data_IF_615005396186
#
_entry.id   IF_615005396186
#
_cell.length_a   1.000
_cell.length_b   1.000
_cell.length_c   1.000
_cell.angle_alpha   90.00
_cell.angle_beta   90.00
_cell.angle_gamma   90.00
#
_symmetry.space_group_name_H-M   'P 1'
#
loop_
_entity.id
_entity.type
_entity.pdbx_description
1 polymer ?
#
# COMPACT_ATOMS: atom_id res chain seq x y z
N UNK A 1 23.68 10.60 19.42
CA UNK A 1 22.86 9.82 18.46
C UNK A 1 21.35 9.75 19.26
N UNK A 2 21.36 10.35 20.41
CA UNK A 2 19.70 9.95 20.42
C UNK A 2 19.03 11.83 21.16
N UNK A 3 20.02 12.74 20.91
CA UNK A 3 19.75 14.01 21.49
C UNK A 3 18.50 14.32 20.70
N UNK A 4 17.75 15.17 21.53
CA UNK A 4 15.85 15.49 20.85
C UNK A 4 14.74 14.63 20.20
N UNK A 5 15.30 13.62 20.70
CA UNK A 5 14.45 12.09 20.24
C UNK A 5 13.71 11.77 22.14
N UNK A 6 12.52 11.51 22.02
CA UNK A 6 11.98 10.99 23.56
C UNK A 6 11.41 9.49 23.32
N UNK A 7 12.55 8.66 24.04
CA UNK A 7 12.84 7.24 23.71
C UNK A 7 12.37 6.85 25.11
N UNK A 8 11.16 5.78 25.03
CA UNK A 8 11.24 5.55 26.33
C UNK A 8 11.78 4.57 27.04
N UNK A 9 12.13 4.41 28.29
CA UNK A 9 13.63 3.74 29.21
C UNK A 9 12.99 2.10 28.82
N UNK A 10 12.30 1.61 28.42
CA UNK A 10 11.95 0.44 28.15
C UNK A 10 11.93 -0.21 26.94
N UNK A 11 12.61 0.53 25.72
CA UNK A 11 12.40 0.45 24.37
C UNK A 11 13.89 -0.64 24.21
N UNK A 12 14.05 -1.50 23.63
CA UNK A 12 14.74 -2.89 23.58
C UNK A 12 15.35 -2.54 21.98
N UNK A 13 16.73 -2.12 21.71
CA UNK A 13 17.40 -1.63 20.55
C UNK A 13 18.52 -2.86 20.62
N UNK A 14 18.53 -3.98 19.54
CA UNK A 14 19.42 -4.91 19.63
C UNK A 14 19.82 -4.56 17.44
N UNK A 15 21.05 -4.78 17.49
CA UNK A 15 21.41 -4.14 15.99
C UNK A 15 21.76 -2.57 15.95
N UNK A 16 21.53 -2.28 14.38
CA UNK A 16 22.24 -0.91 14.11
C UNK A 16 20.81 0.10 14.08
N UNK A 17 20.75 0.71 14.85
CA UNK A 17 20.35 2.13 14.41
C UNK A 17 20.43 3.27 13.96
N UNK A 18 20.04 4.58 13.51
CA UNK A 18 20.27 5.34 12.86
C UNK A 18 18.84 6.27 13.30
N UNK A 19 18.89 7.42 13.58
CA UNK A 19 17.93 7.77 14.16
C UNK A 19 18.11 9.20 14.04
N UNK A 20 16.98 10.23 13.20
CA UNK A 20 17.01 11.42 13.11
C UNK A 20 16.34 12.10 14.67
N UNK A 21 15.68 12.76 14.43
CA UNK A 21 15.74 14.24 15.57
C UNK A 21 13.55 14.27 15.49
N UNK A 22 13.29 14.55 16.85
CA UNK A 22 11.93 14.78 17.53
C UNK A 22 11.20 13.71 17.49
N UNK A 23 12.05 12.50 17.10
CA UNK A 23 11.28 11.23 17.27
C UNK A 23 10.93 11.11 18.70
N UNK A 24 9.50 10.31 18.69
CA UNK A 24 9.08 10.03 19.94
C UNK A 24 9.13 7.88 19.94
N UNK A 25 9.71 7.26 20.38
CA UNK A 25 9.62 5.63 20.56
C UNK A 25 8.93 5.38 21.83
N UNK A 26 7.63 4.94 22.09
CA UNK A 26 6.93 4.23 23.06
C UNK A 26 6.95 3.10 24.10
N UNK A 27 6.54 2.77 24.77
CA UNK A 27 7.28 1.59 26.47
C UNK A 27 7.00 0.59 25.18
N UNK A 28 7.97 -0.53 25.72
CA UNK A 28 7.98 -2.27 25.24
C UNK A 28 8.06 -2.11 23.62
N UNK A 29 8.70 -1.12 22.88
CA UNK A 29 8.82 -1.64 21.40
C UNK A 29 10.47 -2.10 21.53
N UNK A 30 10.45 -2.85 20.36
CA UNK A 30 11.70 -3.44 19.89
C UNK A 30 11.84 -3.35 18.83
N UNK A 31 13.34 -2.60 18.81
CA UNK A 31 14.33 -2.09 17.10
C UNK A 31 15.13 -3.08 17.17
N UNK A 32 15.25 -3.82 16.23
CA UNK A 32 15.97 -5.04 16.21
C UNK A 32 16.54 -5.05 14.46
N UNK A 33 17.86 -5.35 14.15
CA UNK A 33 18.04 -5.37 13.36
C UNK A 33 18.91 -3.94 12.44
N UNK A 34 18.75 -3.39 11.18
CA UNK A 34 19.02 -2.41 10.53
C UNK A 34 18.18 -1.41 10.45
N UNK A 35 17.43 -0.37 11.12
CA UNK A 35 16.72 -0.06 11.28
C UNK A 35 17.03 2.11 10.89
N UNK A 36 16.29 2.55 10.19
CA UNK A 36 17.06 3.87 9.87
C UNK A 36 15.76 4.55 9.80
N UNK A 37 15.38 5.45 10.58
CA UNK A 37 14.09 6.13 11.02
C UNK A 37 14.49 8.08 10.92
N UNK A 38 13.82 8.62 9.77
CA UNK A 38 14.05 9.89 9.79
C UNK A 38 13.75 10.57 10.95
N UNK A 39 12.66 11.87 10.73
CA UNK A 39 12.74 12.89 11.51
C UNK A 39 11.34 12.97 12.21
N UNK A 40 11.03 13.45 13.55
CA UNK A 40 9.56 14.01 13.70
C UNK A 40 8.55 12.74 13.70
N UNK A 41 8.98 11.30 13.84
CA UNK A 41 7.91 10.15 13.63
C UNK A 41 7.35 9.76 15.57
N UNK A 42 6.38 9.45 15.20
CA UNK A 42 5.54 8.68 16.13
C UNK A 42 5.50 7.49 16.12
N UNK A 43 6.23 6.43 17.39
CA UNK A 43 6.47 5.02 17.32
C UNK A 43 5.68 4.99 18.50
N UNK A 44 4.50 4.17 18.45
CA UNK A 44 3.39 3.90 19.69
C UNK A 44 4.15 2.43 19.97
N UNK A 45 3.61 2.43 21.67
CA UNK A 45 3.92 1.49 22.34
C UNK A 45 3.76 0.01 21.83
N UNK A 46 4.94 -1.35 22.21
CA UNK A 46 4.78 -2.47 21.96
C UNK A 46 4.90 -2.86 20.64
N UNK A 47 5.53 -1.67 19.97
CA UNK A 47 5.42 -2.13 18.67
C UNK A 47 6.84 -3.12 18.28
N UNK A 48 7.19 -3.99 17.23
CA UNK A 48 8.12 -4.58 16.62
C UNK A 48 8.85 -4.45 15.20
N UNK A 49 9.71 -3.85 14.92
CA UNK A 49 10.39 -3.59 13.59
C UNK A 49 11.58 -4.40 14.24
N UNK A 50 11.80 -4.80 12.85
CA UNK A 50 13.27 -6.12 12.77
C UNK A 50 13.28 -6.28 11.43
N UNK A 51 14.43 -6.79 11.01
CA UNK A 51 15.76 -6.72 9.95
C UNK A 51 15.96 -5.34 9.59
N UNK A 52 15.66 -5.44 7.86
CA UNK A 52 15.93 -4.09 7.34
C UNK A 52 15.03 -3.03 7.30
N UNK A 53 15.02 -1.99 7.39
CA UNK A 53 13.59 -1.17 7.61
C UNK A 53 13.94 0.40 7.65
N UNK A 54 13.73 1.47 6.94
CA UNK A 54 14.26 2.46 6.51
C UNK A 54 12.68 3.34 6.46
N UNK A 55 12.51 4.14 7.66
CA UNK A 55 11.01 4.84 7.98
C UNK A 55 11.45 6.42 7.42
N UNK A 56 10.51 7.07 6.41
CA UNK A 56 10.91 8.65 6.46
C UNK A 56 10.71 9.62 7.73
N UNK A 57 10.37 10.99 7.23
CA UNK A 57 9.79 11.48 8.20
C UNK A 57 8.40 11.59 8.35
N UNK A 58 7.81 12.04 9.23
CA UNK A 58 6.23 12.76 10.14
C UNK A 58 5.30 11.88 10.65
N UNK A 59 6.26 10.27 10.35
CA UNK A 59 5.33 9.04 10.31
C UNK A 59 4.36 8.61 11.58
N UNK A 60 3.52 8.12 11.62
CA UNK A 60 2.51 8.17 13.01
C UNK A 60 2.54 6.42 12.68
N UNK A 61 3.22 5.08 13.53
CA UNK A 61 2.96 4.13 13.93
C UNK A 61 2.15 3.98 15.40
N UNK A 62 0.81 3.53 15.50
CA UNK A 62 0.24 3.31 16.79
C UNK A 62 0.58 1.88 17.10
N UNK A 63 -0.35 1.81 18.46
CA UNK A 63 0.17 0.55 19.12
C UNK A 63 0.44 -0.39 18.62
N UNK A 64 1.24 -1.74 18.76
CA UNK A 64 1.13 -3.07 18.28
C UNK A 64 1.46 -3.21 16.83
N UNK A 65 2.14 -2.36 16.34
CA UNK A 65 2.83 -2.32 14.89
C UNK A 65 3.50 -2.90 14.71
N UNK A 66 3.58 -4.01 13.64
CA UNK A 66 4.73 -5.04 13.37
C UNK A 66 5.19 -5.05 11.76
N UNK A 67 6.59 -4.29 12.22
CA UNK A 67 7.52 -4.26 10.46
C UNK A 67 8.42 -5.89 10.53
N UNK A 68 8.39 -5.60 9.38
CA UNK A 68 9.44 -6.77 9.07
C UNK A 68 9.97 -8.30 9.84
N UNK A 69 8.67 -8.91 9.93
CA UNK A 69 8.27 -10.10 10.20
C UNK A 69 8.48 -11.12 8.61
N UNK A 70 9.36 -11.96 8.46
CA UNK A 70 9.44 -13.26 7.28
C UNK A 70 8.40 -13.20 6.64
N UNK A 71 8.83 -13.01 5.04
CA UNK A 71 7.87 -13.61 4.32
C UNK A 71 7.01 -14.68 4.19
N UNK A 72 6.12 -14.72 4.00
CA UNK A 72 5.55 -16.13 3.70
C UNK A 72 6.03 -16.85 2.83
N UNK A 73 6.07 -17.73 2.36
CA UNK A 73 6.69 -18.59 1.00
C UNK A 73 5.29 -20.21 0.90
N UNK A 74 4.28 -19.75 1.94
CA UNK A 74 3.55 -21.55 2.30
C UNK A 74 4.55 -22.62 2.25
N UNK A 75 4.40 -23.98 0.97
CA UNK A 75 5.05 -24.86 1.78
C UNK A 75 6.63 -24.60 1.36
N UNK A 76 7.19 -23.39 0.86
CA UNK A 76 8.42 -23.01 1.03
C UNK A 76 8.92 -22.87 2.71
N UNK A 77 8.02 -22.59 3.36
CA UNK A 77 7.93 -21.54 4.78
C UNK A 77 8.43 -20.24 4.47
N UNK A 78 8.93 -19.85 5.64
CA UNK A 78 9.41 -18.33 5.91
C UNK A 78 10.94 -17.90 5.16
N UNK A 79 10.95 -17.26 4.28
CA UNK A 79 11.94 -16.97 3.69
C UNK A 79 12.62 -15.23 4.30
N UNK A 80 13.81 -15.11 4.27
CA UNK A 80 14.81 -13.85 5.23
C UNK A 80 15.47 -13.33 3.65
N UNK A 81 15.17 -12.17 2.93
CA UNK A 81 16.10 -11.59 1.98
C UNK A 81 17.23 -10.99 2.73
N UNK A 82 18.57 -11.24 2.58
CA UNK A 82 19.40 -10.13 3.38
C UNK A 82 19.41 -8.91 2.96
N UNK A 83 19.11 -8.41 2.06
CA UNK A 83 19.50 -7.17 1.13
C UNK A 83 18.25 -6.82 1.41
N UNK A 84 17.05 -7.75 1.12
CA UNK A 84 15.42 -7.00 1.25
C UNK A 84 15.00 -6.01 2.51
N UNK A 85 14.46 -4.71 1.72
CA UNK A 85 13.77 -4.01 3.09
C UNK A 85 12.55 -3.66 3.19
N UNK A 86 12.18 -3.01 4.49
CA UNK A 86 10.86 -2.67 4.12
C UNK A 86 11.43 -0.88 3.87
N UNK A 87 10.50 -0.10 3.31
CA UNK A 87 10.44 1.24 3.02
C UNK A 87 9.09 1.82 2.94
N UNK A 88 9.40 2.89 4.27
CA UNK A 88 7.88 3.52 4.58
C UNK A 88 8.23 5.28 4.22
N UNK A 89 7.46 5.89 3.45
CA UNK A 89 7.66 7.51 2.94
C UNK A 89 7.41 8.39 4.01
N UNK A 90 7.21 9.23 3.89
CA UNK A 90 6.58 10.27 4.69
C UNK A 90 5.24 10.46 4.87
N UNK A 91 5.12 11.14 6.33
CA UNK A 91 3.61 11.33 6.15
C UNK A 91 2.38 10.05 5.95
N UNK A 92 3.05 8.89 6.79
CA UNK A 92 2.40 7.95 6.47
C UNK A 92 1.68 7.60 7.77
N UNK A 93 0.65 7.15 8.08
CA UNK A 93 0.24 6.67 9.32
C UNK A 93 -0.38 5.15 9.32
N UNK A 94 0.48 4.36 10.55
CA UNK A 94 -0.02 3.05 10.40
C UNK A 94 -0.96 2.63 11.71
N UNK A 95 -2.11 2.40 11.88
CA UNK A 95 -2.92 2.57 13.05
C UNK A 95 -2.60 0.80 13.50
N UNK A 96 -3.34 0.72 14.91
CA UNK A 96 -2.93 -0.36 15.40
C UNK A 96 -3.31 -1.94 14.57
N UNK A 97 -1.94 -2.99 15.09
CA UNK A 97 -1.73 -4.24 14.88
C UNK A 97 -2.11 -4.09 13.51
N UNK A 98 -1.45 -3.14 12.46
CA UNK A 98 -0.67 -3.68 11.23
C UNK A 98 0.17 -4.29 11.25
N UNK A 99 0.39 -5.38 10.21
CA UNK A 99 1.45 -5.90 10.37
C UNK A 99 2.31 -6.14 8.28
N UNK A 100 3.47 -5.21 8.23
CA UNK A 100 3.98 -5.31 6.74
C UNK A 100 5.27 -6.23 7.10
N UNK A 101 5.11 -7.42 6.24
CA UNK A 101 5.98 -8.40 6.02
C UNK A 101 7.60 -8.15 5.21
N UNK A 102 8.56 -8.24 5.67
CA UNK A 102 9.77 -8.36 4.45
C UNK A 102 9.85 -8.81 3.26
N UNK A 103 10.20 -8.22 2.16
CA UNK A 103 9.99 -8.96 0.78
C UNK A 103 11.36 -10.36 1.03
N UNK A 104 10.59 -11.05 -0.11
CA UNK A 104 10.89 -12.26 -0.41
C UNK A 104 11.75 -12.68 -2.00
N UNK A 105 11.20 -11.82 -2.89
CA UNK A 105 11.46 -11.72 -4.15
C UNK A 105 11.92 -10.35 -5.15
N UNK A 106 11.13 -8.99 -4.99
CA UNK A 106 11.51 -7.83 -4.61
C UNK A 106 12.95 -7.70 -3.57
N UNK A 107 13.87 -6.18 -3.83
CA UNK A 107 14.51 -5.84 -3.16
C UNK A 107 13.57 -4.96 -2.18
N UNK A 108 12.50 -5.04 -2.01
CA UNK A 108 11.75 -3.93 -0.81
C UNK A 108 10.37 -4.29 -0.88
N UNK A 109 9.25 -4.17 0.11
CA UNK A 109 8.02 -3.96 0.55
C UNK A 109 8.08 -2.38 0.91
N UNK A 110 7.20 -1.98 0.11
CA UNK A 110 7.13 -0.06 0.07
C UNK A 110 5.97 -0.12 0.29
N UNK A 111 5.62 1.36 1.24
CA UNK A 111 4.50 1.93 1.77
C UNK A 111 4.81 3.21 1.13
N UNK A 112 4.51 4.12 0.21
CA UNK A 112 4.74 5.46 -0.24
C UNK A 112 4.52 6.61 0.79
N UNK A 113 4.13 7.87 0.51
CA UNK A 113 3.98 8.89 1.27
C UNK A 113 2.47 9.49 1.63
N UNK A 114 2.15 10.07 2.73
CA UNK A 114 0.67 10.15 2.81
C UNK A 114 -0.27 9.38 3.11
N UNK A 115 0.17 7.47 3.15
CA UNK A 115 -0.96 6.94 3.07
C UNK A 115 -1.35 6.61 4.74
N UNK A 116 -2.60 6.43 4.36
CA UNK A 116 -3.58 6.36 6.17
C UNK A 116 -3.72 4.79 6.08
N UNK A 117 -2.82 3.75 6.48
CA UNK A 117 -3.45 2.42 6.79
C UNK A 117 -3.65 2.29 8.48
N UNK A 118 -5.43 1.66 7.99
CA UNK A 118 -6.27 1.41 9.44
C UNK A 118 -5.69 0.78 10.06
N UNK A 119 -6.45 -0.01 11.15
CA UNK A 119 -6.24 -1.01 12.45
C UNK A 119 -6.00 -2.29 11.37
N UNK A 120 -5.56 -3.25 12.10
CA UNK A 120 -5.46 -4.65 11.54
C UNK A 120 -5.03 -5.12 10.44
N UNK A 121 -4.83 -4.03 9.29
CA UNK A 121 -5.08 -4.40 8.15
C UNK A 121 -3.22 -5.17 7.70
N UNK A 122 -2.90 -5.75 6.87
CA UNK A 122 -2.56 -7.24 6.76
C UNK A 122 -1.57 -6.42 4.97
N UNK A 123 -0.17 -6.61 5.09
CA UNK A 123 0.33 -6.23 3.60
C UNK A 123 1.55 -7.35 3.69
N UNK A 124 1.67 -8.07 2.92
CA UNK A 124 2.31 -9.50 2.66
C UNK A 124 3.44 -8.87 2.04
N UNK A 125 4.81 -9.71 1.66
CA UNK A 125 5.94 -9.26 1.30
C UNK A 125 5.51 -8.69 0.01
N UNK A 126 7.18 -7.93 -0.72
CA UNK A 126 7.08 -7.78 -2.11
C UNK A 126 5.98 -6.30 -2.48
N UNK A 127 5.08 -6.67 -1.52
CA UNK A 127 3.81 -4.96 -1.71
C UNK A 127 4.54 -4.17 -2.35
N UNK A 128 3.96 -3.29 -2.98
CA UNK A 128 4.28 -2.06 -3.81
C UNK A 128 3.31 -0.99 -3.58
N UNK A 129 2.98 -0.37 -2.31
CA UNK A 129 1.99 1.52 -2.38
C UNK A 129 2.48 2.15 -2.65
N UNK A 130 1.64 2.89 -3.68
CA UNK A 130 2.30 4.13 -3.80
C UNK A 130 1.28 5.24 -3.11
N UNK A 131 1.60 6.10 -3.20
CA UNK A 131 1.26 7.74 -2.45
C UNK A 131 0.06 8.35 -2.00
N UNK A 132 -1.01 8.50 -1.05
CA UNK A 132 -1.89 9.06 -0.68
C UNK A 132 -2.96 7.62 -0.91
N UNK A 133 -2.53 6.34 -0.55
CA UNK A 133 -3.14 5.36 -0.75
C UNK A 133 -3.73 5.51 1.03
N UNK A 134 -5.51 4.77 1.08
CA UNK A 134 -5.88 4.74 2.19
C UNK A 134 -6.21 3.21 2.02
N UNK A 135 -6.00 2.47 3.44
CA UNK A 135 -6.20 1.12 3.47
C UNK A 135 -7.48 1.14 4.53
N UNK A 136 -8.62 0.75 4.46
CA UNK A 136 -9.49 0.65 5.69
C UNK A 136 -9.27 -0.18 6.30
N UNK A 137 -9.91 -0.41 7.74
CA UNK A 137 -9.77 -1.71 8.56
C UNK A 137 -9.94 -3.23 7.99
N UNK A 138 -9.16 -3.77 8.21
CA UNK A 138 -9.10 -5.08 8.46
C UNK A 138 -8.82 -5.55 6.42
N UNK A 139 -8.41 -4.47 5.92
CA UNK A 139 -7.81 -4.93 4.13
C UNK A 139 -6.64 -5.81 4.71
N UNK A 140 -6.61 -6.72 3.19
CA UNK A 140 -5.42 -7.61 3.35
C UNK A 140 -5.07 -7.66 2.03
N UNK A 141 -3.72 -7.22 1.65
CA UNK A 141 -2.81 -8.25 0.55
C UNK A 141 -1.79 -9.03 0.52
N UNK A 142 -2.27 -9.82 -0.23
CA UNK A 142 -1.23 -11.27 -0.98
C UNK A 142 0.22 -10.53 -1.14
N UNK A 143 1.03 -11.56 -0.92
CA UNK A 143 2.30 -11.29 -1.67
C UNK A 143 2.37 -10.30 -3.01
N UNK A 144 3.19 -9.19 -3.63
CA UNK A 144 3.46 -8.82 -4.82
C UNK A 144 2.21 -7.89 -5.18
N UNK A 145 1.67 -7.74 -4.24
CA UNK A 145 0.15 -6.66 -4.33
C UNK A 145 0.79 -4.96 -4.98
N UNK A 146 0.93 -4.63 -5.81
CA UNK A 146 1.04 -3.21 -6.52
C UNK A 146 -0.71 -2.69 -6.76
N UNK A 147 -0.69 -1.09 -5.19
CA UNK A 147 -1.53 -0.14 -5.44
C UNK A 147 -1.04 0.97 -5.89
N UNK A 148 -1.67 1.38 -6.74
CA UNK A 148 -1.69 2.66 -7.81
C UNK A 148 -1.98 3.99 -6.40
N UNK A 149 -1.39 4.90 -6.49
CA UNK A 149 -1.85 6.57 -5.94
C UNK A 149 -2.79 6.76 -5.64
N UNK A 150 -3.32 7.25 -4.28
CA UNK A 150 -4.49 7.58 -3.98
C UNK A 150 -5.75 6.34 -4.28
N UNK A 151 -5.34 4.62 -4.35
CA UNK A 151 -6.02 4.34 -4.51
C UNK A 151 -6.48 4.02 -2.75
N UNK A 152 -8.17 3.82 -2.86
CA UNK A 152 -8.91 3.40 -1.33
C UNK A 152 -9.36 2.23 -1.62
N UNK A 153 -9.36 1.43 0.06
CA UNK A 153 -9.60 -0.08 -0.08
C UNK A 153 -10.68 -0.26 0.85
N UNK A 154 -12.34 -0.34 0.94
CA UNK A 154 -13.06 -0.48 2.14
C UNK A 154 -12.74 -1.47 2.82
N UNK A 155 -13.25 -1.42 3.67
CA UNK A 155 -13.09 -2.59 5.01
C UNK A 155 -13.34 -3.45 4.97
N UNK A 156 -12.07 -4.85 5.32
CA UNK A 156 -12.76 -5.99 5.27
C UNK A 156 -12.06 -6.57 3.55
N UNK A 157 -11.78 -5.98 2.73
CA UNK A 157 -11.57 -6.31 1.08
C UNK A 157 -10.43 -6.62 1.45
N UNK A 158 -9.87 -7.83 0.45
CA UNK A 158 -8.78 -8.67 0.16
C UNK A 158 -8.20 -8.40 -1.00
N UNK A 159 -7.22 -8.69 -1.56
CA UNK A 159 -6.59 -8.23 -3.00
C UNK A 159 -5.14 -9.50 -2.84
N UNK A 160 -5.62 -10.59 -3.69
CA UNK A 160 -5.34 -11.48 -4.43
C UNK A 160 -3.74 -11.21 -4.87
N UNK A 161 -2.33 -11.84 -4.01
CA UNK A 161 -0.83 -12.05 -4.84
C UNK A 161 -0.71 -11.79 -6.15
N UNK A 162 -0.12 -10.89 -6.35
CA UNK A 162 0.63 -9.95 -7.55
C UNK A 162 -0.44 -9.24 -8.67
N UNK A 163 -1.21 -8.98 -8.17
CA UNK A 163 -2.26 -8.23 -8.36
C UNK A 163 -1.77 -6.89 -8.68
N UNK A 164 -2.41 -6.22 -9.20
CA UNK A 164 -2.03 -4.94 -9.77
C UNK A 164 -3.33 -4.00 -9.91
N UNK A 165 -3.77 -2.63 -8.40
CA UNK A 165 -4.25 -2.08 -8.97
C UNK A 165 -3.73 -1.15 -9.06
N UNK A 166 -5.06 -0.10 -10.15
CA UNK A 166 -4.82 1.04 -10.59
C UNK A 166 -5.15 2.55 -9.81
N UNK A 167 -4.82 3.42 -9.78
CA UNK A 167 -4.24 4.90 -9.35
C UNK A 167 -5.66 5.54 -9.43
N UNK A 168 -6.17 6.23 -7.96
CA UNK A 168 -7.68 6.51 -8.14
C UNK A 168 -8.51 5.37 -7.88
N UNK A 169 -8.70 4.06 -7.77
CA UNK A 169 -9.20 3.17 -7.56
C UNK A 169 -10.15 2.54 -5.93
N UNK A 170 -11.12 2.95 -5.94
CA UNK A 170 -12.25 2.99 -4.86
C UNK A 170 -12.64 1.28 -4.62
N UNK A 171 -12.11 0.57 -3.52
CA UNK A 171 -12.65 -0.99 -3.68
C UNK A 171 -13.79 -0.86 -2.53
N UNK A 172 -14.42 -1.77 -2.98
CA UNK A 172 -16.12 -1.42 -1.77
C UNK A 172 -15.56 -2.37 -0.86
N UNK A 173 -16.08 -2.13 0.41
CA UNK A 173 -16.12 -3.04 1.60
C UNK A 173 -16.22 -4.74 1.32
N UNK A 174 -15.95 -5.37 1.96
CA UNK A 174 -15.74 -7.18 1.80
C UNK A 174 -15.53 -7.26 0.42
N UNK A 175 -14.65 -6.67 -0.79
CA UNK A 175 -14.45 -7.08 -1.81
C UNK A 175 -13.11 -8.29 -1.79
N UNK A 176 -13.25 -8.88 -2.79
CA UNK A 176 -12.12 -10.22 -3.10
C UNK A 176 -11.83 -9.58 -4.34
N UNK A 177 -10.65 -9.01 -4.63
CA UNK A 177 -10.06 -8.44 -5.85
C UNK A 177 -9.42 -9.40 -6.31
N UNK A 178 -9.43 -10.61 -7.53
CA UNK A 178 -8.39 -11.10 -7.83
C UNK A 178 -8.03 -11.07 -9.17
N UNK A 179 -8.06 -10.07 -9.66
CA UNK A 179 -7.75 -9.71 -11.17
C UNK A 179 -7.13 -8.23 -10.72
N UNK A 180 -6.25 -7.76 -11.75
CA UNK A 180 -6.11 -6.88 -12.12
C UNK A 180 -6.87 -5.60 -12.65
N UNK A 181 -6.88 -4.31 -11.44
CA UNK A 181 -7.45 -3.51 -11.49
C UNK A 181 -7.53 -2.18 -11.97
N UNK A 182 -8.18 -2.05 -13.64
CA UNK A 182 -7.45 -0.70 -14.16
C UNK A 182 -7.70 0.81 -13.34
N UNK A 183 -7.01 1.88 -13.57
CA UNK A 183 -7.13 2.74 -12.85
C UNK A 183 -9.03 3.34 -12.98
N UNK A 184 -8.86 4.15 -12.02
CA UNK A 184 -10.16 5.27 -12.34
C UNK A 184 -11.59 5.10 -11.64
N UNK A 185 -11.77 3.38 -11.55
CA UNK A 185 -12.54 3.00 -11.44
C UNK A 185 -13.42 2.59 -9.89
N UNK A 186 -14.48 2.50 -9.64
CA UNK A 186 -15.29 1.72 -8.29
C UNK A 186 -15.43 0.30 -8.45
N UNK A 187 -15.02 -0.96 -7.84
CA UNK A 187 -14.62 -2.17 -7.66
C UNK A 187 -15.68 -2.74 -6.94
N UNK A 188 -16.34 -3.20 -6.99
CA UNK A 188 -17.26 -4.19 -5.67
C UNK A 188 -17.24 -5.78 -5.93
N UNK A 189 -17.86 -6.79 -4.87
CA UNK A 189 -19.00 -7.48 -4.80
C UNK A 189 -17.29 -8.94 -4.58
N UNK A 190 -17.80 -9.77 -4.99
CA UNK A 190 -16.73 -11.29 -4.73
C UNK A 190 -17.13 -11.97 -5.40
N UNK A 191 -16.59 -12.56 -6.77
CA UNK A 191 -15.48 -11.66 -6.84
C UNK A 191 -15.56 -9.92 -6.86
N UNK A 192 -14.62 -9.50 -7.65
CA UNK A 192 -14.59 -7.80 -7.83
C UNK A 192 -15.44 -7.90 -9.15
N UNK A 193 -15.99 -7.08 -9.49
CA UNK A 193 -16.41 -6.47 -10.67
C UNK A 193 -16.27 -4.68 -10.68
N UNK A 194 -16.18 -4.58 -11.85
CA UNK A 194 -16.68 -3.33 -12.26
C UNK A 194 -17.52 -2.31 -12.00
N UNK A 195 -18.07 -1.65 -11.86
CA UNK A 195 -18.92 -0.79 -11.28
C UNK A 195 -18.91 0.11 -11.92
N UNK A 196 -18.35 1.69 -11.95
CA UNK A 196 -18.50 2.56 -12.99
C UNK A 196 -16.65 3.42 -12.75
N UNK A 197 -16.83 4.46 -13.11
CA UNK A 197 -15.70 5.69 -12.99
C UNK A 197 -15.78 5.90 -11.32
N UNK A 198 -14.25 6.33 -10.36
CA UNK A 198 -14.81 6.91 -9.50
C UNK A 198 -14.79 8.43 -9.61
N UNK A 199 -15.79 9.17 -9.76
CA UNK A 199 -16.03 10.52 -10.14
C UNK A 199 -15.62 11.24 -8.86
N UNK A 200 -15.98 10.87 -7.55
CA UNK A 200 -15.67 11.42 -6.44
C UNK A 200 -14.64 11.08 -5.45
N UNK A 201 -13.82 10.25 -6.33
CA UNK A 201 -12.05 10.01 -5.60
C UNK A 201 -11.54 11.29 -6.77
N UNK A 202 -12.07 11.08 -8.09
CA UNK A 202 -11.35 12.21 -8.99
C UNK A 202 -11.76 13.88 -9.41
N UNK A 203 -12.75 14.04 -9.08
CA UNK A 203 -13.53 15.56 -8.28
C UNK A 203 -12.33 15.94 -6.89
N UNK A 204 -12.38 15.08 -6.02
CA UNK A 204 -11.27 15.59 -4.72
C UNK A 204 -10.21 15.52 -4.84
N UNK A 205 -9.30 14.95 -6.48
CA UNK A 205 -8.19 15.19 -6.72
C UNK A 205 -8.22 16.50 -7.58
N UNK A 206 -9.19 17.20 -8.19
CA UNK A 206 -8.96 18.60 -8.99
C UNK A 206 -8.88 18.17 -10.47
N UNK A 207 -9.54 17.12 -10.98
CA UNK A 207 -9.96 16.49 -12.41
C UNK A 207 -11.42 17.66 -12.81
N UNK A 208 -11.60 17.83 -13.74
CA UNK A 208 -12.99 18.60 -14.30
C UNK A 208 -14.08 17.77 -14.45
N UNK A 209 -14.87 17.87 -14.36
CA UNK A 209 -15.99 17.60 -14.36
C UNK A 209 -15.77 16.84 -16.15
N UNK A 210 -15.66 17.81 -16.84
CA UNK A 210 -15.75 17.62 -18.28
C UNK A 210 -14.34 16.28 -18.62
N UNK A 211 -13.48 16.17 -18.24
CA UNK A 211 -12.37 15.25 -17.89
C UNK A 211 -12.89 13.67 -17.52
N UNK A 212 -13.68 14.11 -16.46
CA UNK A 212 -14.36 12.78 -15.62
C UNK A 212 -15.72 12.11 -16.50
N UNK A 213 -16.37 13.22 -17.22
CA UNK A 213 -17.22 12.86 -18.16
C UNK A 213 -16.94 11.96 -19.13
N UNK A 214 -16.03 12.25 -19.93
CA UNK A 214 -15.53 12.10 -21.36
C UNK A 214 -14.58 10.59 -20.80
N UNK A 215 -14.34 10.20 -19.41
CA UNK A 215 -13.50 9.07 -19.20
C UNK A 215 -14.60 8.05 -19.20
N UNK A 216 -15.69 8.39 -18.14
CA UNK A 216 -16.82 7.87 -18.00
C UNK A 216 -17.41 7.12 -19.36
N UNK A 217 -17.85 8.31 -20.31
CA UNK A 217 -18.51 7.88 -21.42
C UNK A 217 -17.19 7.01 -22.61
N UNK A 218 -15.77 6.69 -22.41
CA UNK A 218 -15.09 6.47 -23.07
C UNK A 218 -14.32 4.88 -22.40
N UNK A 219 -14.75 4.98 -21.05
CA UNK A 219 -14.02 3.96 -20.33
C UNK A 219 -14.27 2.22 -21.01
N UNK A 220 -15.77 1.99 -21.03
CA UNK A 220 -15.61 0.49 -21.94
C UNK A 220 -14.76 0.54 -23.10
N UNK A 221 -14.96 1.45 -24.34
CA UNK A 221 -14.02 1.19 -25.47
C UNK A 221 -12.58 1.05 -25.17
N UNK A 222 -12.11 1.88 -23.99
CA UNK A 222 -10.84 1.59 -23.94
C UNK A 222 -10.30 0.19 -23.50
N UNK A 223 -11.17 -0.18 -22.39
CA UNK A 223 -11.03 -1.27 -21.71
C UNK A 223 -11.15 -2.83 -22.76
N UNK A 224 -11.60 -2.07 -24.59
CA UNK A 224 -11.70 -3.07 -25.80
C UNK A 224 -10.95 -3.04 -26.72
N UNK A 225 -9.89 -2.14 -26.26
CA UNK A 225 -8.88 -2.01 -26.76
C UNK A 225 -8.82 -0.78 -27.77
N UNK A 226 -9.58 0.38 -27.71
CA UNK A 226 -9.41 1.72 -28.17
C UNK A 226 -8.11 2.31 -27.37
N UNK A 227 -6.91 2.60 -27.92
CA UNK A 227 -6.25 3.08 -27.49
C UNK A 227 -5.62 4.05 -27.62
N UNK A 228 -6.26 5.26 -28.09
CA UNK A 228 -5.89 6.34 -28.62
C UNK A 228 -6.66 7.32 -27.52
N UNK A 229 -6.00 7.95 -26.36
CA UNK A 229 -6.10 8.43 -25.41
C UNK A 229 -6.50 10.33 -25.72
N UNK A 230 -7.44 10.44 -25.28
CA UNK A 230 -7.91 11.90 -25.53
C UNK A 230 -7.63 13.00 -24.68
N UNK A 231 -7.35 12.74 -23.13
CA UNK A 231 -6.95 13.23 -22.33
C UNK A 231 -5.88 12.59 -20.93
N UNK A 232 -5.47 13.06 -20.12
CA UNK A 232 -4.40 12.45 -18.99
C UNK A 232 -5.54 11.21 -18.23
N UNK A 233 -6.09 11.08 -18.51
CA UNK A 233 -6.83 10.50 -17.51
C UNK A 233 -6.61 8.82 -18.86
N UNK A 234 -7.64 9.44 -19.26
CA UNK A 234 -7.33 8.03 -20.60
C UNK A 234 -6.15 7.42 -20.93
N UNK A 235 -4.80 8.57 -21.27
CA UNK A 235 -3.59 7.72 -21.34
C UNK A 235 -3.20 6.67 -20.39
N UNK A 236 -3.02 7.47 -18.84
CA UNK A 236 -3.08 6.64 -17.86
C UNK A 236 -3.94 5.18 -17.94
N UNK A 237 -5.04 5.23 -18.25
CA UNK A 237 -6.05 3.75 -18.86
C UNK A 237 -5.24 3.11 -19.56
N UNK A 238 -5.14 3.75 -20.83
CA UNK A 238 -4.58 3.13 -22.13
C UNK A 238 -3.39 2.20 -21.51
N UNK A 239 -1.92 2.88 -20.98
CA UNK A 239 -0.74 2.68 -20.16
C UNK A 239 -1.12 0.97 -19.45
N UNK A 240 -2.32 1.09 -18.46
CA UNK A 240 -2.10 0.14 -17.48
C UNK A 240 -3.03 -0.99 -18.43
N UNK A 241 -4.06 -0.95 -19.25
CA UNK A 241 -4.12 -1.67 -20.12
C UNK A 241 -3.21 -2.59 -21.27
N UNK A 242 -2.44 -1.86 -21.71
CA UNK A 242 -1.17 -2.40 -22.37
C UNK A 242 -0.41 -3.37 -21.44
N UNK A 243 0.17 -2.77 -20.61
CA UNK A 243 0.73 -4.00 -19.76
C UNK A 243 0.10 -5.03 -19.07
N UNK A 244 -1.14 -4.97 -19.02
CA UNK A 244 -1.97 -6.01 -18.46
C UNK A 244 -2.95 -6.84 -19.02
N UNK A 245 -2.43 -6.32 -20.69
CA UNK A 245 -3.49 -6.89 -21.71
C UNK A 245 -3.89 -8.80 -21.39
N UNK A 246 -2.67 -9.02 -21.90
CA UNK A 246 -3.24 -10.90 -21.27
C UNK A 246 -4.04 -11.31 -20.31
N UNK A 247 -3.97 -10.69 -19.07
CA UNK A 247 -4.74 -10.59 -17.72
C UNK A 247 -6.12 -10.62 -17.96
N UNK A 248 -6.40 -8.83 -18.63
CA UNK A 248 -7.62 -8.02 -18.31
C UNK A 248 -8.85 -9.08 -19.72
N UNK A 249 -8.06 -9.69 -20.57
CA UNK A 249 -9.09 -10.66 -21.86
C UNK A 249 -10.33 -11.12 -20.82
N UNK A 250 -9.37 -11.88 -19.58
CA UNK A 250 -10.51 -12.29 -18.70
C UNK A 250 -11.74 -11.71 -18.17
N UNK A 251 -11.80 -10.20 -18.13
CA UNK A 251 -12.70 -9.51 -17.68
C UNK A 251 -13.97 -9.58 -18.31
N UNK A 252 -13.67 -9.85 -20.35
CA UNK A 252 -14.40 -9.32 -20.87
C UNK A 252 -15.59 -10.66 -21.35
N UNK A 253 -14.76 -11.85 -20.92
CA UNK A 253 -15.70 -13.03 -21.28
C UNK A 253 -16.74 -13.47 -20.36
N UNK A 254 -17.42 -12.48 -18.95
CA UNK A 254 -17.87 -12.91 -18.03
C UNK A 254 -19.15 -11.55 -17.77
#
# INVERSE_FOLDING_TARGET
MMEGNNIHPTVIIEGDLKIGRGNTIGAYTILKGNIKIGDNNFIGPHCVLQNNIEIGQLNRLEAFVALGALGEMGAKGDVFLPEGKIIIGDGTTLREYVNVHSPVRRSNTRIGNKCYIMNKCYIAHDCQIGDNVMMSALTKFGGGVTAGDHANFGMGSAVHQWTDVGESVMVGMNTAVNRHVPPFIVVAGTPARINRVNKVGLTRRGYTEHDIDLLNQRYAALLEGDTKPHNELEAKVSAFIEVHEKHLNKFREE
#
